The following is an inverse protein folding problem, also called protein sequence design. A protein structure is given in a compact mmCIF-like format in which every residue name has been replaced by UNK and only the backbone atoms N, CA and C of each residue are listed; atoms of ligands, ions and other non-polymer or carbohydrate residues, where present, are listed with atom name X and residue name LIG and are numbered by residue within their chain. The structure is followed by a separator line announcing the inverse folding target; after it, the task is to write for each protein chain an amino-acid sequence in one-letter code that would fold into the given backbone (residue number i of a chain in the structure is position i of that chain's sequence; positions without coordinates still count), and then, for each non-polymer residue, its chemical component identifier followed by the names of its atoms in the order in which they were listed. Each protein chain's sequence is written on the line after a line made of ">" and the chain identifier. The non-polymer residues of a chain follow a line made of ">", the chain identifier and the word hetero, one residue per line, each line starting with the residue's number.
data_IF_333087606448
#
_entry.id   IF_333087606448
#
_cell.length_a   1.000
_cell.length_b   1.000
_cell.length_c   1.000
_cell.angle_alpha   90.00
_cell.angle_beta   90.00
_cell.angle_gamma   90.00
#
_symmetry.space_group_name_H-M   'P 1'
#
loop_
_entity.id
_entity.type
_entity.pdbx_description
1 polymer ?
#
# COMPACT_ATOMS: atom_id res chain seq x y z
N UNK A 1 37.14 32.02 -8.47
CA UNK A 1 36.46 31.83 -10.10
C UNK A 1 35.66 30.58 -10.21
N UNK A 2 34.38 30.84 -10.00
CA UNK A 2 33.97 29.29 -10.32
C UNK A 2 34.33 27.80 -11.08
N UNK A 3 34.23 27.16 -9.43
CA UNK A 3 33.61 25.47 -9.38
C UNK A 3 32.76 24.83 -10.73
N UNK A 4 33.02 24.85 -11.88
CA UNK A 4 31.99 24.76 -12.59
C UNK A 4 31.47 23.22 -12.19
N UNK A 5 30.43 22.73 -11.46
CA UNK A 5 30.40 21.47 -11.11
C UNK A 5 29.38 20.78 -12.18
N UNK A 6 30.39 19.73 -12.25
CA UNK A 6 30.64 18.82 -13.31
C UNK A 6 28.96 17.85 -12.88
N UNK A 7 28.08 18.24 -14.64
CA UNK A 7 26.62 17.96 -14.15
C UNK A 7 27.03 16.24 -14.27
N UNK A 8 26.52 15.44 -13.34
CA UNK A 8 26.54 13.78 -13.61
C UNK A 8 25.94 13.35 -14.86
N UNK A 9 26.72 13.03 -15.73
CA UNK A 9 26.69 12.33 -16.65
C UNK A 9 25.88 11.12 -16.43
N UNK A 10 24.36 11.09 -16.60
CA UNK A 10 23.71 9.78 -16.37
C UNK A 10 23.71 8.79 -17.16
N UNK A 11 24.72 7.96 -16.39
CA UNK A 11 25.15 6.38 -17.07
C UNK A 11 24.00 5.96 -18.16
N UNK A 12 23.80 5.65 -19.26
CA UNK A 12 22.95 5.22 -20.38
C UNK A 12 21.82 3.71 -20.13
N UNK A 13 22.38 3.37 -18.81
CA UNK A 13 21.47 1.80 -18.14
C UNK A 13 20.54 2.07 -17.16
N UNK A 14 20.09 3.64 -17.11
CA UNK A 14 19.34 3.48 -15.71
C UNK A 14 18.08 3.71 -16.41
N UNK A 15 17.27 3.54 -17.89
CA UNK A 15 16.32 3.61 -18.44
C UNK A 15 14.99 3.19 -17.51
N UNK A 16 13.78 4.05 -17.15
CA UNK A 16 13.15 3.90 -15.84
C UNK A 16 12.70 2.68 -16.50
N UNK A 17 12.27 0.91 -15.92
CA UNK A 17 11.62 -0.13 -16.02
C UNK A 17 10.41 0.02 -14.95
N UNK A 18 9.91 -1.09 -15.33
CA UNK A 18 8.58 -1.39 -14.62
C UNK A 18 9.21 -1.86 -13.36
N UNK A 19 8.68 -1.03 -12.23
CA UNK A 19 9.19 -1.44 -10.75
C UNK A 19 8.98 -3.33 -10.79
N UNK A 20 10.04 -3.84 -10.23
CA UNK A 20 9.57 -5.45 -9.76
C UNK A 20 8.77 -5.44 -8.70
N UNK A 21 9.21 -5.04 -8.16
CA UNK A 21 8.34 -5.25 -6.63
C UNK A 21 6.73 -4.82 -6.47
N UNK A 22 6.45 -3.81 -7.38
CA UNK A 22 4.92 -3.39 -7.65
C UNK A 22 4.46 -4.18 -8.89
N UNK A 23 5.33 -4.47 -9.53
CA UNK A 23 4.97 -4.73 -10.87
C UNK A 23 4.44 -3.68 -11.96
N UNK A 24 4.64 -2.48 -11.33
CA UNK A 24 4.13 -1.15 -12.13
C UNK A 24 2.70 -0.48 -11.52
N UNK A 25 2.03 -1.35 -10.31
CA UNK A 25 0.91 -0.93 -9.65
C UNK A 25 1.28 0.44 -8.67
N UNK A 26 2.58 0.97 -8.57
CA UNK A 26 3.33 1.46 -7.57
C UNK A 26 2.44 1.62 -5.80
N UNK A 27 1.93 0.37 -5.48
CA UNK A 27 1.43 0.18 -4.56
C UNK A 27 1.96 -1.24 -4.11
N UNK A 28 2.23 -1.82 -2.55
CA UNK A 28 2.13 -3.02 -2.28
C UNK A 28 1.23 -3.39 -0.81
N UNK A 29 0.28 -4.22 -1.56
CA UNK A 29 -0.44 -4.81 -0.16
C UNK A 29 -0.05 -5.02 0.98
N UNK A 30 -0.49 -4.14 1.64
CA UNK A 30 -0.01 -4.51 3.13
C UNK A 30 -0.14 -5.99 3.67
N UNK A 31 0.30 -6.72 3.91
CA UNK A 31 0.46 -8.30 4.24
C UNK A 31 -0.93 -8.92 5.04
N UNK A 32 -2.06 -7.66 6.07
CA UNK A 32 -2.83 -8.30 6.55
C UNK A 32 -3.92 -8.24 5.85
N UNK A 33 -4.51 -9.02 5.43
CA UNK A 33 -6.30 -8.92 5.26
C UNK A 33 -6.50 -9.06 3.85
N UNK A 34 -6.21 -10.20 3.35
CA UNK A 34 -7.01 -10.51 2.19
C UNK A 34 -9.10 -10.33 2.44
N UNK A 35 -9.40 -9.90 1.66
CA UNK A 35 -11.09 -9.61 1.67
C UNK A 35 -11.69 -10.77 2.08
N UNK A 36 -10.79 -11.83 2.19
CA UNK A 36 -11.57 -12.85 2.74
C UNK A 36 -10.88 -13.78 4.27
N UNK A 37 -10.37 -12.58 4.71
CA UNK A 37 -9.97 -12.84 6.12
C UNK A 37 -10.28 -12.50 6.94
N UNK A 38 -11.46 -13.47 7.77
CA UNK A 38 -12.23 -13.07 8.56
C UNK A 38 -11.59 -13.52 9.82
N UNK A 39 -10.94 -12.98 10.96
CA UNK A 39 -10.53 -13.16 12.07
C UNK A 39 -11.15 -13.51 13.74
N UNK A 40 -11.19 -14.35 13.85
CA UNK A 40 -11.68 -14.35 15.25
C UNK A 40 -12.15 -12.88 15.94
N UNK A 41 -13.60 -12.96 16.66
CA UNK A 41 -13.26 -11.28 16.81
C UNK A 41 -12.63 -11.51 18.25
N UNK A 42 -12.11 -11.22 18.78
CA UNK A 42 -11.21 -10.41 20.28
C UNK A 42 -12.08 -9.74 21.20
N UNK A 43 -13.08 -9.31 21.09
CA UNK A 43 -14.19 -9.12 21.89
C UNK A 43 -15.21 -9.67 22.23
N UNK A 44 -15.36 -11.03 21.44
CA UNK A 44 -16.44 -12.39 22.06
C UNK A 44 -15.92 -13.39 21.78
N UNK A 45 -13.80 -13.86 21.76
CA UNK A 45 -13.92 -14.80 21.31
C UNK A 45 -14.21 -15.81 20.43
N UNK A 46 -14.51 -15.22 19.05
CA UNK A 46 -15.48 -15.99 18.30
C UNK A 46 -16.47 -16.39 18.55
N UNK A 47 -17.53 -15.78 19.54
CA UNK A 47 -18.82 -16.68 19.86
C UNK A 47 -19.64 -15.59 19.40
N UNK A 48 -19.78 -14.48 18.99
CA UNK A 48 -21.27 -14.08 18.28
C UNK A 48 -21.79 -12.92 19.38
N UNK A 49 -21.43 -13.62 20.97
CA UNK A 49 -22.03 -12.84 21.78
C UNK A 49 -21.52 -12.86 22.72
N UNK A 50 -22.23 -11.60 23.60
CA UNK A 50 -21.32 -11.42 25.02
C UNK A 50 -21.64 -12.09 26.44
N UNK A 51 -21.06 -12.15 27.19
CA UNK A 51 -21.28 -13.01 28.63
C UNK A 51 -22.96 -12.75 28.65
N UNK A 52 -23.64 -11.85 28.48
CA UNK A 52 -24.91 -11.44 29.08
C UNK A 52 -25.69 -12.32 28.22
N UNK A 53 -25.09 -12.98 26.96
CA UNK A 53 -26.07 -13.42 25.70
C UNK A 53 -26.61 -12.16 24.59
N UNK A 54 -25.95 -11.29 25.21
CA UNK A 54 -26.58 -9.86 23.84
C UNK A 54 -25.56 -10.47 22.46
N UNK A 55 -26.00 -9.95 21.25
CA UNK A 55 -24.78 -9.70 20.35
C UNK A 55 -23.68 -8.92 20.36
N UNK A 56 -22.48 -9.55 19.94
CA UNK A 56 -21.39 -8.66 20.24
C UNK A 56 -21.32 -7.77 19.18
N UNK A 57 -20.95 -6.38 19.97
CA UNK A 57 -20.76 -4.91 19.44
C UNK A 57 -20.01 -4.86 18.33
N UNK A 58 -19.25 -5.34 18.09
CA UNK A 58 -18.00 -5.34 17.08
C UNK A 58 -18.54 -6.64 15.92
N UNK A 59 -18.43 -7.47 15.77
CA UNK A 59 -18.90 -8.46 15.03
C UNK A 59 -20.30 -8.89 14.79
N UNK A 60 -21.36 -7.87 15.23
CA UNK A 60 -22.44 -8.12 14.67
C UNK A 60 -23.10 -9.31 14.92
N UNK A 61 -22.83 -10.32 15.48
CA UNK A 61 -23.67 -11.66 15.73
C UNK A 61 -22.50 -12.60 15.15
N UNK A 62 -21.61 -12.63 14.13
CA UNK A 62 -21.12 -12.99 13.44
C UNK A 62 -19.78 -14.07 13.92
N UNK A 63 -19.24 -13.65 15.33
CA UNK A 63 -17.97 -14.19 15.93
C UNK A 63 -16.34 -13.92 15.12
N UNK A 64 -17.15 -12.86 14.25
CA UNK A 64 -16.05 -12.45 13.41
C UNK A 64 -15.45 -10.85 12.92
N UNK A 65 -14.68 -10.61 12.94
CA UNK A 65 -14.22 -9.63 12.41
C UNK A 65 -13.79 -9.95 11.30
N UNK A 66 -14.59 -9.38 9.94
CA UNK A 66 -14.20 -8.87 8.34
C UNK A 66 -13.39 -8.37 8.73
N UNK A 67 -12.34 -8.60 8.32
CA UNK A 67 -11.32 -6.86 8.28
C UNK A 67 -11.53 -6.41 6.44
N UNK A 68 -11.63 -5.55 6.73
CA UNK A 68 -12.05 -4.76 5.51
C UNK A 68 -11.10 -4.06 5.10
N UNK A 69 -10.04 -4.12 4.46
CA UNK A 69 -9.55 -3.30 3.81
C UNK A 69 -7.44 -4.01 3.65
N UNK A 70 -7.59 -4.06 2.19
CA UNK A 70 -6.53 -4.47 2.03
C UNK A 70 -5.94 -2.87 2.24
N UNK A 71 -4.99 -2.64 2.61
CA UNK A 71 -4.70 -1.30 2.40
C UNK A 71 -3.31 -1.79 1.51
N UNK A 72 -3.59 -0.39 0.28
CA UNK A 72 -2.39 -0.14 -0.28
C UNK A 72 -1.85 0.56 0.24
N UNK A 73 -0.29 0.60 0.60
CA UNK A 73 1.34 1.47 0.69
C UNK A 73 1.77 1.80 -0.70
N UNK A 74 2.50 2.95 -0.51
CA UNK A 74 3.01 3.43 -2.21
C UNK A 74 4.20 2.19 -2.06
N UNK A 75 4.88 1.76 -2.70
CA UNK A 75 5.95 0.76 -3.06
C UNK A 75 7.12 1.52 -2.53
N UNK A 76 7.64 0.71 -1.48
CA UNK A 76 9.17 1.21 -0.91
C UNK A 76 9.95 1.54 -1.67
N UNK A 77 9.98 0.35 -3.01
CA UNK A 77 11.16 1.07 -4.34
C UNK A 77 10.79 2.20 -5.21
N UNK A 78 9.70 2.09 -5.77
CA UNK A 78 9.17 3.46 -6.39
C UNK A 78 8.11 4.38 -6.03
N UNK A 79 8.12 4.60 -4.32
CA UNK A 79 7.25 5.26 -4.07
C UNK A 79 6.20 5.67 -5.14
N UNK A 80 5.46 4.63 -5.11
CA UNK A 80 3.95 4.99 -5.81
C UNK A 80 4.51 5.60 -7.59
N UNK A 81 5.52 5.57 -8.13
CA UNK A 81 6.06 5.75 -9.28
C UNK A 81 5.28 4.69 -10.09
N UNK A 82 5.56 3.47 -10.02
CA UNK A 82 5.46 2.17 -11.23
C UNK A 82 6.63 2.02 -11.92
N UNK A 83 7.49 2.99 -12.19
CA UNK A 83 8.70 2.49 -12.46
C UNK A 83 9.84 3.01 -11.55
N UNK A 84 10.95 1.92 -11.65
CA UNK A 84 12.14 2.37 -10.63
C UNK A 84 13.77 2.31 -11.69
N UNK A 85 15.00 2.98 -11.67
CA UNK A 85 14.53 4.31 -10.97
C UNK A 85 13.57 4.82 -11.22
N UNK A 86 13.21 6.18 -10.11
CA UNK A 86 11.99 7.19 -10.45
C UNK A 86 12.64 8.08 -11.66
N UNK A 87 12.28 8.79 -12.53
CA UNK A 87 12.59 9.66 -12.92
C UNK A 87 12.63 10.72 -12.82
N UNK A 88 13.93 11.85 -12.32
CA UNK A 88 14.22 13.20 -11.68
C UNK A 88 12.79 14.06 -12.08
N UNK A 89 12.53 13.97 -13.29
CA UNK A 89 11.39 15.05 -14.14
C UNK A 89 9.86 14.56 -13.61
N UNK A 90 9.84 13.36 -13.34
CA UNK A 90 8.28 12.65 -12.64
C UNK A 90 7.67 13.48 -11.36
N UNK A 91 6.60 14.23 -11.42
CA UNK A 91 5.65 14.57 -10.62
C UNK A 91 5.11 13.37 -9.70
N UNK A 92 4.32 14.04 -9.13
CA UNK A 92 3.17 12.78 -8.01
C UNK A 92 2.26 12.90 -8.83
N UNK A 93 1.83 13.57 -9.61
CA UNK A 93 0.90 13.64 -10.73
C UNK A 93 0.62 12.30 -11.81
N UNK A 94 1.97 12.19 -12.04
CA UNK A 94 2.62 11.10 -13.07
C UNK A 94 2.42 10.00 -12.37
N UNK A 95 2.27 10.25 -10.92
CA UNK A 95 2.97 8.82 -10.36
C UNK A 95 1.34 7.42 -10.41
N UNK A 96 2.14 6.11 -10.50
CA UNK A 96 0.49 5.10 -10.78
C UNK A 96 0.23 4.92 -9.54
N UNK A 97 0.63 5.33 -8.10
CA UNK A 97 -0.19 4.95 -7.68
C UNK A 97 -0.37 6.71 -6.23
N UNK A 98 -0.92 6.87 -6.06
CA UNK A 98 -1.06 8.50 -5.12
C UNK A 98 -2.33 8.59 -4.36
N UNK A 99 -2.44 8.24 -3.25
CA UNK A 99 -3.26 7.91 -2.38
C UNK A 99 -3.85 9.42 -1.85
N UNK A 100 -3.14 10.44 -1.95
CA UNK A 100 -3.66 11.83 -1.41
C UNK A 100 -4.20 12.47 -2.81
N UNK A 101 -3.69 12.03 -4.46
CA UNK A 101 -4.65 12.80 -5.61
C UNK A 101 -5.96 11.75 -5.21
N UNK A 102 -7.38 12.07 -5.64
CA UNK A 102 -8.86 11.15 -5.79
C UNK A 102 -8.80 11.58 -6.88
N UNK A 103 -8.63 10.12 -7.34
CA UNK A 103 -8.13 10.69 -9.33
C UNK A 103 -9.64 9.89 -9.75
#
# INVERSE_FOLDING_TARGET
>A
MNDEKKKPEMSFSEFPKTCPECRGRGWVDNRCITPDHAHRCMYCDGKGFDAGGKECYACKGTGLIEVRQVDKNPCPLCNGAGVYPVPPSMTAWDFAYNPSIKK
#
